data_IF_396127398690
#
_entry.id   IF_396127398690
#
_cell.length_a   1.000
_cell.length_b   1.000
_cell.length_c   1.000
_cell.angle_alpha   90.00
_cell.angle_beta   90.00
_cell.angle_gamma   90.00
#
_symmetry.space_group_name_H-M   'P 1'
#
loop_
_entity.id
_entity.type
_entity.pdbx_description
1 polymer ?
#
# COMPACT_ATOMS: atom_id res chain seq x y z
N UNK A 1 -27.42 7.52 1.09
CA UNK A 1 -26.52 7.38 1.70
C UNK A 1 -27.20 7.06 3.18
N UNK A 2 -25.84 6.70 3.72
CA UNK A 2 -26.75 6.52 5.19
C UNK A 2 -25.89 7.66 6.36
N UNK A 3 -26.91 7.76 7.18
CA UNK A 3 -26.55 8.75 8.15
C UNK A 3 -25.92 8.06 9.79
N UNK A 4 -24.90 9.17 10.45
CA UNK A 4 -24.47 8.27 11.84
C UNK A 4 -24.57 9.55 12.80
N UNK A 5 -25.25 9.66 13.81
CA UNK A 5 -25.31 10.73 14.87
C UNK A 5 -24.43 9.69 15.77
N UNK A 6 -23.64 10.17 16.44
CA UNK A 6 -22.72 10.26 17.69
C UNK A 6 -23.14 11.03 19.03
N UNK A 7 -23.58 10.30 19.72
CA UNK A 7 -23.74 11.19 21.32
C UNK A 7 -22.81 10.99 22.32
N UNK A 8 -23.32 11.96 23.12
CA UNK A 8 -22.08 11.42 24.62
C UNK A 8 -20.62 11.21 24.55
N UNK A 9 -20.23 12.44 23.24
CA UNK A 9 -18.76 12.00 22.76
C UNK A 9 -18.09 13.09 24.00
N UNK A 10 -17.13 12.80 24.51
CA UNK A 10 -16.23 13.59 25.74
C UNK A 10 -15.73 14.73 25.14
N UNK A 11 -15.95 15.87 25.73
CA UNK A 11 -15.14 17.43 25.52
C UNK A 11 -13.90 17.06 24.39
N UNK A 12 -13.27 16.70 25.29
CA UNK A 12 -11.42 16.81 24.54
C UNK A 12 -11.51 15.80 23.16
N UNK A 13 -12.48 14.80 23.41
CA UNK A 13 -12.41 13.71 21.94
C UNK A 13 -12.38 14.77 20.87
N UNK A 14 -13.86 15.72 20.75
CA UNK A 14 -14.82 16.32 20.31
C UNK A 14 -13.86 17.38 19.53
N UNK A 15 -12.63 18.38 21.02
CA UNK A 15 -12.20 19.39 20.28
C UNK A 15 -10.72 18.41 20.19
N UNK A 16 -10.29 16.82 20.15
CA UNK A 16 -9.03 16.71 19.62
C UNK A 16 -9.70 16.55 17.77
N UNK A 17 -10.62 15.87 17.61
CA UNK A 17 -10.80 15.47 16.35
C UNK A 17 -11.27 17.14 15.62
N UNK A 18 -12.03 18.03 16.10
CA UNK A 18 -11.74 19.71 15.53
C UNK A 18 -10.64 19.82 15.16
N UNK A 19 -9.43 19.93 15.53
CA UNK A 19 -8.14 20.03 15.86
C UNK A 19 -7.26 19.44 14.72
N UNK A 20 -7.34 17.83 14.73
CA UNK A 20 -7.29 16.95 13.23
C UNK A 20 -7.76 17.41 12.06
N UNK A 21 -9.02 17.89 12.25
CA UNK A 21 -10.08 18.15 10.81
C UNK A 21 -9.35 19.41 10.36
N UNK A 22 -9.19 20.38 11.13
CA UNK A 22 -8.41 21.51 11.08
C UNK A 22 -6.92 21.31 10.47
N UNK A 23 -6.67 20.59 10.47
CA UNK A 23 -5.23 20.21 10.27
C UNK A 23 -4.89 19.72 8.94
N UNK A 24 -5.78 18.32 8.57
CA UNK A 24 -5.99 18.04 7.43
C UNK A 24 -6.82 18.37 6.44
N UNK A 25 -7.20 19.99 6.70
CA UNK A 25 -8.28 20.54 5.47
C UNK A 25 -9.60 20.33 5.20
N UNK A 26 -10.06 19.34 6.36
CA UNK A 26 -11.24 18.87 5.82
C UNK A 26 -12.38 18.97 7.42
N UNK A 27 -13.54 18.53 6.78
CA UNK A 27 -14.74 18.89 7.71
C UNK A 27 -14.73 17.67 8.82
N UNK A 28 -15.39 17.94 10.03
CA UNK A 28 -15.60 17.58 11.16
C UNK A 28 -15.86 15.65 10.87
N UNK A 29 -17.04 15.64 9.97
CA UNK A 29 -17.91 14.59 9.58
C UNK A 29 -16.97 13.99 8.18
N UNK A 30 -16.10 14.86 7.62
CA UNK A 30 -14.94 13.72 6.84
C UNK A 30 -14.03 13.32 7.19
N UNK A 31 -13.56 13.73 8.35
CA UNK A 31 -12.33 13.45 9.34
C UNK A 31 -12.38 12.47 10.10
N UNK A 32 -13.93 12.28 10.16
CA UNK A 32 -14.77 11.03 11.11
C UNK A 32 -14.70 9.92 10.46
N UNK A 33 -15.23 10.12 9.43
CA UNK A 33 -15.46 9.10 8.47
C UNK A 33 -14.02 8.39 8.01
N UNK A 34 -12.88 9.41 7.61
CA UNK A 34 -11.31 8.70 7.13
C UNK A 34 -10.96 8.40 8.51
N UNK A 35 -11.16 8.46 9.58
CA UNK A 35 -10.63 7.90 10.98
C UNK A 35 -11.37 6.15 11.16
N UNK A 36 -12.56 6.37 10.56
CA UNK A 36 -13.29 5.15 10.74
C UNK A 36 -12.50 4.26 9.68
N UNK A 37 -12.09 4.93 8.68
CA UNK A 37 -11.95 4.01 7.15
C UNK A 37 -10.54 3.73 6.97
N UNK A 38 -10.02 4.67 8.14
CA UNK A 38 -8.20 3.60 9.09
C UNK A 38 -8.59 2.90 9.67
N UNK A 39 -9.24 2.63 10.79
CA UNK A 39 -9.66 2.00 11.86
C UNK A 39 -10.12 0.67 10.58
N UNK A 40 -10.94 0.44 9.64
CA UNK A 40 -11.22 -0.60 9.06
C UNK A 40 -10.07 -0.92 8.66
N UNK A 41 -9.55 -0.44 7.57
CA UNK A 41 -8.28 -0.76 7.13
C UNK A 41 -7.28 -1.44 8.07
N UNK A 42 -6.98 -0.87 9.48
CA UNK A 42 -6.09 -1.41 10.06
C UNK A 42 -6.78 -2.96 10.70
N UNK A 43 -8.10 -3.23 10.94
CA UNK A 43 -8.87 -4.57 11.72
C UNK A 43 -9.06 -5.07 10.18
N UNK A 44 -8.66 -5.27 8.65
CA UNK A 44 -9.43 -6.32 7.90
C UNK A 44 -7.85 -6.53 7.92
N UNK A 45 -7.56 -8.09 8.29
CA UNK A 45 -7.15 -8.63 7.99
C UNK A 45 -6.37 -8.92 6.88
N UNK A 46 -5.02 -8.30 6.14
CA UNK A 46 -4.35 -8.21 5.53
C UNK A 46 -4.79 -9.34 4.66
N UNK A 47 -5.22 -9.61 4.07
CA UNK A 47 -5.81 -11.08 3.30
C UNK A 47 -4.33 -11.32 3.19
N UNK A 48 -3.87 -12.74 3.03
CA UNK A 48 -2.19 -12.96 3.05
C UNK A 48 -2.49 -13.10 1.37
N UNK A 49 -1.82 -12.18 0.45
CA UNK A 49 -1.86 -12.31 -0.59
C UNK A 49 -1.04 -13.54 -0.83
N UNK A 50 -1.94 -14.71 -0.93
CA UNK A 50 -1.08 -15.63 -1.40
C UNK A 50 -0.54 -15.87 -2.78
N UNK A 51 0.92 -14.89 -2.43
CA UNK A 51 1.57 -14.79 -4.19
C UNK A 51 1.03 -16.26 -4.83
N UNK A 52 0.39 -16.28 -5.76
CA UNK A 52 0.39 -17.40 -6.68
C UNK A 52 1.33 -18.03 -7.23
N UNK A 53 1.50 -18.90 -7.93
CA UNK A 53 2.55 -20.02 -8.14
C UNK A 53 2.92 -18.84 -10.15
N UNK A 54 2.30 -18.21 -10.51
CA UNK A 54 2.60 -17.04 -11.04
C UNK A 54 3.28 -15.75 -11.13
N UNK A 55 2.40 -15.31 -9.56
CA UNK A 55 3.01 -14.22 -9.03
C UNK A 55 4.76 -14.81 -8.94
N UNK A 56 5.12 -15.54 -8.29
CA UNK A 56 6.40 -16.08 -7.84
C UNK A 56 7.47 -16.30 -9.27
N UNK A 57 6.50 -16.96 -10.56
CA UNK A 57 7.18 -17.05 -11.45
C UNK A 57 7.47 -15.71 -12.08
N UNK A 58 7.06 -14.82 -12.34
CA UNK A 58 6.89 -13.58 -12.94
C UNK A 58 8.13 -12.88 -11.57
N UNK A 59 8.41 -12.69 -10.59
CA UNK A 59 9.51 -12.11 -9.67
C UNK A 59 10.34 -12.87 -10.24
N UNK A 60 10.86 -14.20 -10.96
CA UNK A 60 11.72 -14.96 -10.65
C UNK A 60 12.51 -14.25 -12.34
N UNK A 61 11.30 -14.03 -13.57
CA UNK A 61 12.14 -13.39 -14.28
C UNK A 61 13.12 -12.41 -14.36
N UNK A 62 13.08 -11.49 -13.26
CA UNK A 62 14.21 -10.54 -14.00
C UNK A 62 15.97 -10.97 -13.60
N UNK A 63 15.65 -11.19 -12.29
CA UNK A 63 16.89 -12.45 -11.69
C UNK A 63 17.55 -13.78 -12.61
N UNK A 64 16.37 -14.01 -13.43
CA UNK A 64 16.93 -15.30 -14.60
C UNK A 64 17.86 -14.41 -15.89
N UNK A 65 17.03 -13.30 -15.98
CA UNK A 65 17.78 -12.74 -16.92
C UNK A 65 18.94 -11.96 -16.65
N UNK A 66 19.78 -11.83 -15.86
CA UNK A 66 20.43 -11.26 -15.28
C UNK A 66 21.53 -12.04 -15.47
N UNK A 67 21.01 -13.13 -14.86
CA UNK A 67 21.86 -14.81 -14.53
C UNK A 67 22.39 -15.05 -16.31
N UNK A 68 21.39 -15.22 -17.03
CA UNK A 68 21.43 -15.05 -18.75
C UNK A 68 22.92 -14.36 -19.11
N UNK A 69 22.24 -12.77 -19.02
CA UNK A 69 23.11 -11.56 -18.91
C UNK A 69 24.58 -12.12 -19.36
N UNK A 70 24.90 -12.35 -17.91
CA UNK A 70 26.10 -12.52 -17.01
C UNK A 70 26.80 -14.34 -17.94
N UNK A 71 26.43 -15.21 -18.71
CA UNK A 71 26.04 -16.39 -19.07
C UNK A 71 27.00 -16.38 -20.40
N UNK A 72 26.30 -15.13 -21.40
CA UNK A 72 26.79 -15.10 -22.58
C UNK A 72 28.44 -14.86 -22.87
N UNK A 73 29.32 -15.97 -23.11
CA UNK A 73 30.61 -15.49 -22.96
C UNK A 73 30.84 -14.12 -24.47
N UNK A 74 31.22 -13.00 -24.50
CA UNK A 74 31.43 -12.13 -25.66
C UNK A 74 32.45 -12.77 -26.42
N UNK A 75 31.92 -13.71 -27.40
CA UNK A 75 32.84 -14.34 -28.98
C UNK A 75 33.37 -13.17 -29.06
N UNK A 76 34.77 -12.37 -29.34
CA UNK A 76 35.52 -11.86 -29.93
C UNK A 76 36.64 -12.84 -30.10
N UNK A 77 35.88 -13.04 -31.32
CA UNK A 77 37.16 -13.62 -32.28
C UNK A 77 37.39 -12.99 -33.05
N UNK A 78 39.00 -12.14 -33.09
CA UNK A 78 39.97 -11.49 -33.84
C UNK A 78 39.99 -12.91 -34.98
N UNK A 79 39.50 -12.18 -36.02
CA UNK A 79 40.15 -12.81 -37.25
C UNK A 79 41.56 -12.29 -37.30
N UNK A 80 42.56 -13.06 -37.82
CA UNK A 80 43.60 -13.16 -38.10
C UNK A 80 44.13 -13.66 -39.29
N UNK A 81 44.00 -12.96 -40.43
CA UNK A 81 44.15 -13.72 -41.61
C UNK A 81 44.33 -12.44 -43.09
#
# INVERSE_FOLDING_TARGET
>A
MADLTLRDIPDDLHEFLKALAATNHRSLDQQVIAALQEYRALKRPQAIVRKTPDDKRAAAKPILDTIRKKMTPHSHHASLG
#
